data_IF_229201906117
#
_entry.id   IF_229201906117
#
_cell.length_a   1.000
_cell.length_b   1.000
_cell.length_c   1.000
_cell.angle_alpha   90.00
_cell.angle_beta   90.00
_cell.angle_gamma   90.00
#
_symmetry.space_group_name_H-M   'P 1'
#
loop_
_entity.id
_entity.type
_entity.pdbx_description
1 polymer ?
#
# COMPACT_ATOMS: atom_id res chain seq x y z
N UNK A 1 13.48 14.42 -88.09
CA UNK A 1 13.10 15.53 -89.14
C UNK A 1 12.23 15.14 -90.15
N UNK A 2 11.13 15.77 -90.91
CA UNK A 2 10.29 15.17 -91.37
C UNK A 2 8.84 16.34 -91.08
N UNK A 3 8.67 16.87 -91.09
CA UNK A 3 7.10 17.73 -90.88
C UNK A 3 6.00 17.29 -92.04
N UNK A 4 4.65 17.18 -91.70
CA UNK A 4 3.69 17.39 -92.55
C UNK A 4 2.35 17.74 -91.84
N UNK A 5 2.46 19.08 -92.59
CA UNK A 5 1.64 19.97 -92.21
C UNK A 5 0.25 20.28 -92.70
N UNK A 6 -1.02 20.78 -92.55
CA UNK A 6 -2.04 21.36 -93.12
C UNK A 6 -3.04 20.50 -93.33
N UNK A 7 -4.04 20.75 -92.68
CA UNK A 7 -5.13 21.46 -93.44
C UNK A 7 -5.99 22.35 -92.59
N UNK A 8 -5.96 23.66 -92.59
CA UNK A 8 -6.90 24.70 -92.07
C UNK A 8 -8.07 24.66 -93.27
N UNK A 9 -8.98 24.83 -92.73
CA UNK A 9 -10.54 25.67 -93.03
C UNK A 9 -11.06 25.89 -91.57
N UNK A 10 -11.53 27.64 -91.68
CA UNK A 10 -12.29 28.42 -90.15
C UNK A 10 -13.70 28.62 -90.23
N UNK A 11 -14.16 28.43 -89.10
CA UNK A 11 -15.74 28.66 -89.23
C UNK A 11 -16.46 28.78 -88.31
N UNK A 12 -16.52 29.80 -87.88
CA UNK A 12 -17.08 30.30 -86.15
C UNK A 12 -18.04 29.83 -85.70
N UNK A 13 -18.39 29.48 -84.55
CA UNK A 13 -19.47 29.83 -84.06
C UNK A 13 -18.78 29.84 -82.20
N UNK A 14 -19.31 31.03 -81.72
CA UNK A 14 -18.56 31.23 -80.15
C UNK A 14 -19.81 30.44 -79.63
N UNK A 15 -19.17 29.61 -78.49
CA UNK A 15 -19.66 29.66 -76.99
C UNK A 15 -19.22 29.54 -75.91
N UNK A 16 -19.02 31.06 -75.51
CA UNK A 16 -18.19 30.98 -74.27
C UNK A 16 -19.35 30.55 -73.04
N UNK A 17 -18.81 28.97 -72.31
CA UNK A 17 -19.20 28.45 -71.00
C UNK A 17 -17.67 28.12 -70.26
N UNK A 18 -17.51 29.18 -69.57
CA UNK A 18 -16.84 29.13 -68.35
C UNK A 18 -17.28 27.82 -66.96
N UNK A 19 -16.59 26.77 -67.83
CA UNK A 19 -16.93 25.65 -66.52
C UNK A 19 -15.25 25.86 -65.64
N UNK A 20 -15.50 26.82 -64.92
CA UNK A 20 -15.30 27.07 -63.52
C UNK A 20 -16.22 26.85 -62.85
N UNK A 21 -16.11 24.91 -62.64
CA UNK A 21 -16.55 23.95 -61.80
C UNK A 21 -15.57 24.05 -60.51
N UNK A 22 -15.81 25.13 -59.90
CA UNK A 22 -15.08 25.16 -58.40
C UNK A 22 -15.99 23.82 -57.83
N UNK A 23 -14.69 22.93 -57.32
CA UNK A 23 -14.77 21.94 -56.26
C UNK A 23 -15.12 22.30 -55.33
N UNK A 24 -16.40 22.85 -55.08
CA UNK A 24 -16.93 23.15 -53.48
C UNK A 24 -16.96 21.68 -52.87
N UNK A 25 -15.86 21.49 -51.88
CA UNK A 25 -15.69 20.95 -51.34
C UNK A 25 -17.51 20.88 -50.25
N UNK A 26 -18.24 20.19 -50.69
CA UNK A 26 -19.26 19.35 -49.70
C UNK A 26 -19.00 18.45 -49.23
N UNK A 27 -18.42 19.03 -47.48
CA UNK A 27 -18.77 17.93 -46.79
C UNK A 27 -20.00 17.16 -46.73
N UNK A 28 -19.95 16.12 -47.63
CA UNK A 28 -20.80 15.09 -47.63
C UNK A 28 -21.16 14.50 -46.18
N UNK A 29 -21.67 15.07 -44.97
CA UNK A 29 -21.72 14.51 -43.74
C UNK A 29 -21.49 13.09 -43.95
N UNK A 30 -20.28 12.19 -43.59
CA UNK A 30 -20.00 11.12 -43.42
C UNK A 30 -21.61 9.94 -43.51
N UNK A 31 -21.87 9.15 -44.08
CA UNK A 31 -23.34 8.51 -43.31
C UNK A 31 -22.82 7.87 -42.23
N UNK A 32 -23.42 8.15 -41.21
CA UNK A 32 -23.26 7.62 -39.52
C UNK A 32 -23.30 6.48 -39.39
N UNK A 33 -24.29 5.06 -40.43
CA UNK A 33 -24.51 4.35 -40.29
C UNK A 33 -23.56 3.19 -40.57
N UNK A 34 -22.44 3.86 -41.49
CA UNK A 34 -20.81 3.04 -41.68
C UNK A 34 -20.45 2.98 -40.52
N UNK A 35 -19.64 2.02 -39.88
CA UNK A 35 -19.04 1.37 -39.20
C UNK A 35 -17.95 2.25 -38.85
N UNK A 36 -17.13 2.95 -39.23
CA UNK A 36 -15.82 3.85 -39.25
C UNK A 36 -16.61 5.38 -38.55
N UNK A 37 -17.65 5.66 -38.99
CA UNK A 37 -18.01 6.93 -38.77
C UNK A 37 -18.81 7.43 -37.38
N UNK A 38 -18.80 6.46 -36.78
CA UNK A 38 -19.16 6.23 -35.19
C UNK A 38 -18.54 5.96 -34.29
N UNK A 39 -18.85 6.42 -32.71
CA UNK A 39 -18.13 5.53 -31.55
C UNK A 39 -18.98 4.59 -31.16
N UNK A 40 -18.14 3.88 -30.14
CA UNK A 40 -18.91 2.01 -29.77
C UNK A 40 -19.21 2.58 -28.33
N UNK A 41 -20.38 2.36 -27.74
CA UNK A 41 -20.59 1.99 -26.37
C UNK A 41 -21.17 1.12 -26.09
N UNK A 42 -19.75 -0.07 -25.67
CA UNK A 42 -19.77 -1.53 -25.63
C UNK A 42 -19.42 -1.57 -24.36
N UNK A 43 -19.81 -0.77 -23.02
CA UNK A 43 -18.84 -1.30 -21.95
C UNK A 43 -20.00 -1.67 -20.63
N UNK A 44 -19.80 -2.82 -19.77
CA UNK A 44 -21.02 -3.62 -19.65
C UNK A 44 -21.32 -1.96 -18.56
N UNK A 45 -20.70 -1.35 -17.91
CA UNK A 45 -20.70 -0.50 -16.81
C UNK A 45 -22.24 0.18 -17.29
N UNK A 46 -22.25 0.21 -18.98
CA UNK A 46 -23.10 1.05 -19.03
C UNK A 46 -24.59 0.67 -19.45
N UNK A 47 -24.39 -0.84 -19.03
CA UNK A 47 -26.21 -1.55 -18.76
C UNK A 47 -27.05 -0.90 -17.73
N UNK A 48 -27.85 -0.59 -18.13
CA UNK A 48 -29.05 -0.27 -16.75
C UNK A 48 -29.16 -0.88 -15.44
N UNK A 49 -28.95 -2.45 -15.57
CA UNK A 49 -28.75 -2.48 -14.66
C UNK A 49 -27.50 -2.89 -13.71
N UNK A 50 -26.42 -1.99 -14.13
CA UNK A 50 -25.27 -2.35 -13.31
C UNK A 50 -25.68 -1.14 -12.30
N UNK A 51 -24.91 -0.86 -11.07
CA UNK A 51 -25.08 0.31 -10.00
C UNK A 51 -23.82 1.06 -10.21
N UNK A 52 -23.10 2.00 -10.05
CA UNK A 52 -22.67 3.27 -9.49
C UNK A 52 -21.55 2.48 -8.32
N UNK A 53 -20.67 1.97 -8.10
CA UNK A 53 -19.66 1.88 -6.88
C UNK A 53 -19.52 2.83 -6.04
N UNK A 54 -19.46 2.23 -4.64
CA UNK A 54 -19.68 3.07 -3.13
C UNK A 54 -18.05 4.09 -3.32
N UNK A 55 -16.69 3.33 -4.06
CA UNK A 55 -15.24 3.76 -3.91
C UNK A 55 -14.88 4.06 -5.38
N UNK A 56 -15.65 3.99 -6.32
CA UNK A 56 -14.80 3.96 -7.41
C UNK A 56 -15.06 5.01 -8.44
N UNK A 57 -14.26 5.47 -9.69
CA UNK A 57 -14.55 5.81 -10.69
C UNK A 57 -15.66 5.50 -11.35
N UNK A 58 -16.86 7.07 -11.29
CA UNK A 58 -18.04 6.35 -12.06
C UNK A 58 -17.47 6.91 -13.88
N UNK A 59 -18.34 5.89 -14.63
CA UNK A 59 -18.41 6.71 -15.91
C UNK A 59 -18.98 8.17 -15.80
N UNK A 60 -17.81 8.85 -16.64
CA UNK A 60 -18.25 10.15 -17.71
C UNK A 60 -17.81 10.12 -18.99
N UNK A 61 -19.06 11.17 -19.28
CA UNK A 61 -19.33 11.01 -20.38
C UNK A 61 -19.03 12.19 -21.15
N UNK A 62 -18.56 13.05 -19.99
CA UNK A 62 -18.24 14.78 -20.11
C UNK A 62 -17.47 15.05 -21.13
N UNK A 63 -16.37 14.05 -21.41
CA UNK A 63 -14.84 14.18 -22.28
C UNK A 63 -15.91 14.06 -23.42
N UNK A 64 -16.47 13.35 -23.97
CA UNK A 64 -16.88 12.86 -24.93
C UNK A 64 -17.34 13.73 -26.12
N UNK A 65 -17.39 13.45 -27.22
CA UNK A 65 -17.55 14.33 -28.45
C UNK A 65 -18.93 14.45 -28.80
N UNK A 66 -19.84 15.63 -28.99
CA UNK A 66 -20.97 15.49 -29.75
C UNK A 66 -21.05 14.54 -30.93
N UNK A 67 -21.00 13.18 -31.15
CA UNK A 67 -20.68 12.83 -32.51
C UNK A 67 -22.08 11.60 -32.08
N UNK A 68 -22.03 10.84 -32.92
CA UNK A 68 -22.57 9.60 -33.61
C UNK A 68 -22.26 8.35 -32.90
N UNK A 69 -23.35 8.09 -31.63
CA UNK A 69 -22.66 6.65 -31.21
C UNK A 69 -23.75 5.20 -31.48
N UNK A 70 -22.76 3.91 -30.95
CA UNK A 70 -23.74 3.04 -31.34
C UNK A 70 -23.76 1.84 -30.17
N UNK A 71 -24.70 1.88 -28.98
CA UNK A 71 -25.00 0.85 -28.45
C UNK A 71 -24.29 -0.70 -28.54
N UNK A 72 -23.33 -1.16 -28.52
CA UNK A 72 -23.10 -2.72 -28.52
C UNK A 72 -22.75 -3.91 -27.49
N UNK A 73 -22.71 -4.87 -27.59
CA UNK A 73 -21.90 -5.77 -26.43
C UNK A 73 -22.95 -5.69 -25.30
N UNK A 74 -22.37 -5.95 -24.30
CA UNK A 74 -22.83 -5.32 -22.88
C UNK A 74 -23.73 -4.14 -22.46
N UNK A 75 -23.58 -3.83 -22.87
CA UNK A 75 -24.42 -2.70 -23.10
C UNK A 75 -25.57 -2.64 -23.67
N UNK A 76 -25.85 -3.52 -24.48
CA UNK A 76 -26.89 -4.14 -25.22
C UNK A 76 -26.88 -3.40 -26.71
N UNK A 77 -27.98 -3.37 -27.71
CA UNK A 77 -27.92 -2.56 -28.96
C UNK A 77 -28.30 -1.15 -29.16
N UNK A 78 -29.08 -0.73 -27.83
CA UNK A 78 -30.06 0.23 -28.04
C UNK A 78 -29.35 1.28 -26.72
N UNK A 79 -29.85 2.34 -26.86
CA UNK A 79 -30.14 3.40 -25.11
C UNK A 79 -31.20 2.43 -24.66
N UNK A 80 -30.98 2.69 -23.18
CA UNK A 80 -31.80 2.28 -22.17
C UNK A 80 -33.23 3.09 -22.26
N UNK A 81 -34.30 3.20 -22.39
CA UNK A 81 -35.57 3.77 -22.33
C UNK A 81 -36.85 3.51 -21.87
N UNK A 82 -37.36 4.76 -21.68
CA UNK A 82 -39.13 4.07 -19.93
C UNK A 82 -39.64 3.05 -20.39
N UNK A 83 -39.68 2.42 -20.78
CA UNK A 83 -40.32 1.09 -21.16
C UNK A 83 -39.90 0.02 -20.02
N UNK A 84 -38.92 0.59 -18.97
CA UNK A 84 -38.66 -0.47 -17.94
C UNK A 84 -39.09 0.49 -16.57
N UNK A 85 -39.77 0.69 -15.98
CA UNK A 85 -40.93 0.96 -14.96
C UNK A 85 -40.38 1.87 -14.26
N UNK A 86 -38.64 1.96 -13.69
CA UNK A 86 -38.19 2.07 -12.36
C UNK A 86 -36.68 2.44 -12.87
N UNK A 87 -36.10 3.07 -13.91
CA UNK A 87 -35.05 3.41 -13.49
C UNK A 87 -34.41 3.45 -12.08
N UNK A 88 -33.58 2.80 -11.17
CA UNK A 88 -32.71 3.40 -10.25
C UNK A 88 -32.01 4.51 -10.10
N UNK A 89 -31.51 5.48 -9.07
CA UNK A 89 -30.76 6.37 -9.18
C UNK A 89 -29.29 5.45 -9.22
N UNK A 90 -27.90 6.08 -9.68
CA UNK A 90 -26.99 5.19 -10.35
C UNK A 90 -26.62 4.12 -10.51
N UNK A 91 -27.48 4.13 -11.43
CA UNK A 91 -28.35 3.07 -13.08
C UNK A 91 -26.63 2.91 -13.79
N UNK A 92 -26.07 2.37 -14.53
CA UNK A 92 -25.29 2.53 -15.74
C UNK A 92 -23.90 2.85 -14.94
N UNK A 93 -23.20 2.78 -13.87
CA UNK A 93 -22.22 3.07 -12.88
C UNK A 93 -21.59 4.45 -13.34
N UNK A 94 -23.27 5.19 -12.95
CA UNK A 94 -22.93 6.69 -13.09
C UNK A 94 -24.03 7.23 -12.00
N UNK A 95 -23.67 8.54 -11.33
CA UNK A 95 -24.48 8.59 -10.20
C UNK A 95 -25.61 9.35 -11.06
N UNK A 96 -25.77 10.41 -12.06
CA UNK A 96 -26.45 10.71 -12.83
C UNK A 96 -26.76 10.09 -14.11
N UNK A 97 -27.40 9.23 -14.19
CA UNK A 97 -27.92 8.09 -15.44
C UNK A 97 -29.10 8.44 -16.33
N UNK A 98 -28.43 8.63 -17.82
CA UNK A 98 -29.48 9.16 -18.95
C UNK A 98 -29.79 8.10 -20.12
N UNK A 99 -31.06 8.34 -19.74
CA UNK A 99 -32.29 7.52 -20.25
C UNK A 99 -32.56 7.95 -21.25
N UNK A 100 -33.54 7.04 -22.57
CA UNK A 100 -34.55 7.72 -23.68
C UNK A 100 -35.74 8.29 -23.27
N UNK A 101 -36.59 9.48 -23.27
CA UNK A 101 -37.89 9.35 -23.07
C UNK A 101 -38.64 8.82 -23.85
N UNK A 102 -39.47 7.91 -23.26
CA UNK A 102 -40.58 7.36 -23.92
C UNK A 102 -40.27 5.81 -24.98
N UNK A 103 -40.77 5.47 -25.84
CA UNK A 103 -40.49 4.04 -26.83
C UNK A 103 -39.23 4.34 -27.62
N UNK A 104 -38.51 3.74 -27.98
CA UNK A 104 -37.86 3.79 -28.99
C UNK A 104 -38.44 3.91 -30.37
N UNK A 105 -38.12 4.55 -31.59
CA UNK A 105 -39.14 4.82 -32.64
C UNK A 105 -38.91 3.38 -33.47
N UNK A 106 -41.01 2.97 -34.17
CA UNK A 106 -41.36 1.78 -34.30
C UNK A 106 -41.16 1.86 -35.78
N UNK A 107 -41.10 0.82 -36.48
CA UNK A 107 -41.48 1.00 -37.98
C UNK A 107 -42.68 1.91 -38.50
N UNK A 108 -43.03 1.87 -37.98
CA UNK A 108 -44.64 2.74 -37.80
C UNK A 108 -44.44 4.41 -38.11
N UNK A 109 -43.33 4.77 -37.13
CA UNK A 109 -42.66 6.08 -36.96
C UNK A 109 -41.41 6.73 -37.19
N UNK A 110 -40.40 6.15 -37.68
CA UNK A 110 -39.75 6.06 -38.42
C UNK A 110 -38.91 4.73 -39.71
N UNK A 111 -39.01 5.11 -40.43
CA UNK A 111 -38.25 4.61 -41.68
C UNK A 111 -36.38 4.45 -41.58
N UNK A 112 -36.00 3.09 -42.23
CA UNK A 112 -34.70 3.22 -42.56
C UNK A 112 -33.96 4.44 -42.95
N UNK A 113 -32.80 5.00 -42.60
CA UNK A 113 -31.77 5.91 -42.99
C UNK A 113 -32.81 7.38 -42.42
N UNK A 114 -33.52 7.81 -41.86
CA UNK A 114 -34.44 8.26 -41.50
C UNK A 114 -33.55 9.17 -39.99
N UNK A 115 -33.86 10.34 -39.66
CA UNK A 115 -33.53 10.65 -38.37
C UNK A 115 -34.51 11.26 -37.68
N UNK A 116 -34.65 11.07 -36.57
CA UNK A 116 -35.58 11.47 -35.90
C UNK A 116 -35.02 11.98 -34.11
N UNK A 117 -35.39 13.26 -34.13
CA UNK A 117 -34.73 13.36 -32.42
C UNK A 117 -36.12 13.45 -31.10
N UNK A 118 -35.18 13.04 -30.09
CA UNK A 118 -36.20 12.83 -28.92
C UNK A 118 -35.63 13.50 -27.76
N UNK A 119 -35.92 13.36 -26.44
CA UNK A 119 -35.34 13.42 -25.53
C UNK A 119 -34.99 12.52 -24.81
N UNK A 120 -33.79 12.79 -23.85
CA UNK A 120 -33.45 12.00 -23.05
C UNK A 120 -33.04 12.26 -21.53
N UNK A 121 -33.91 11.86 -20.64
CA UNK A 121 -34.01 12.40 -19.36
C UNK A 121 -32.74 11.45 -18.70
N UNK A 122 -32.31 12.71 -17.43
CA UNK A 122 -30.86 12.27 -16.71
C UNK A 122 -32.04 12.34 -15.35
N UNK A 123 -31.42 11.71 -14.06
CA UNK A 123 -31.54 10.89 -12.57
C UNK A 123 -30.91 11.42 -11.57
N UNK A 124 -30.75 12.87 -10.75
CA UNK A 124 -29.79 13.12 -10.13
C UNK A 124 -29.43 12.18 -8.55
N UNK A 125 -28.97 11.84 -8.00
CA UNK A 125 -28.74 10.83 -6.76
C UNK A 125 -29.56 11.60 -6.03
N UNK A 126 -30.26 10.73 -5.30
CA UNK A 126 -31.59 10.90 -3.95
C UNK A 126 -32.25 12.03 -4.66
N UNK A 127 -32.98 12.07 -5.84
CA UNK A 127 -34.13 12.62 -6.70
C UNK A 127 -34.66 11.51 -6.91
N UNK A 128 -36.28 11.54 -6.41
CA UNK A 128 -37.13 10.40 -7.09
C UNK A 128 -38.01 10.12 -8.13
N UNK A 129 -37.70 11.21 -9.18
CA UNK A 129 -38.34 11.79 -10.11
C UNK A 129 -37.68 12.39 -11.45
N UNK A 130 -38.17 12.51 -12.53
CA UNK A 130 -37.20 13.20 -13.53
C UNK A 130 -37.47 14.88 -13.49
N UNK A 131 -37.01 15.69 -13.04
CA UNK A 131 -37.40 16.77 -13.27
C UNK A 131 -37.45 17.96 -14.87
N UNK A 132 -38.12 18.19 -15.12
CA UNK A 132 -38.88 18.83 -16.51
C UNK A 132 -37.01 19.74 -17.35
N UNK A 133 -36.47 20.37 -16.37
CA UNK A 133 -35.22 20.91 -16.86
C UNK A 133 -34.01 19.24 -16.77
N UNK A 134 -34.55 18.45 -16.67
CA UNK A 134 -33.02 17.15 -16.74
C UNK A 134 -33.34 16.64 -18.08
N UNK A 135 -33.65 17.74 -18.92
CA UNK A 135 -33.49 16.62 -20.60
C UNK A 135 -32.70 17.01 -21.43
N UNK A 136 -32.32 16.33 -22.76
CA UNK A 136 -30.94 16.48 -23.53
C UNK A 136 -32.52 16.02 -24.62
N UNK A 137 -31.45 16.53 -25.59
CA UNK A 137 -31.93 16.20 -27.44
C UNK A 137 -31.02 15.07 -28.00
N UNK A 138 -31.52 13.92 -28.34
CA UNK A 138 -30.63 13.40 -28.80
C UNK A 138 -31.50 12.70 -30.35
N UNK A 139 -30.89 12.73 -31.24
CA UNK A 139 -30.91 12.94 -32.74
C UNK A 139 -30.63 10.76 -32.96
N UNK A 140 -31.54 10.25 -33.11
CA UNK A 140 -31.76 8.72 -33.84
C UNK A 140 -31.80 8.58 -35.03
N UNK A 141 -31.05 7.47 -35.81
CA UNK A 141 -31.03 7.26 -37.20
C UNK A 141 -31.46 5.71 -36.76
N UNK A 142 -32.08 4.94 -37.98
CA UNK A 142 -32.36 3.95 -38.02
C UNK A 142 -31.18 3.06 -39.20
N UNK A 143 -30.97 2.74 -38.66
CA UNK A 143 -29.68 2.07 -39.83
C UNK A 143 -30.17 0.54 -40.49
N UNK A 144 -29.54 0.55 -41.39
CA UNK A 144 -29.73 -0.98 -41.81
C UNK A 144 -28.59 -1.74 -42.62
N UNK A 145 -27.67 -2.92 -41.47
CA UNK A 145 -26.50 -3.60 -42.32
C UNK A 145 -27.05 -4.86 -42.44
N UNK A 146 -27.19 -5.11 -43.81
CA UNK A 146 -26.94 -6.91 -44.11
C UNK A 146 -28.43 -7.04 -43.32
N UNK A 147 -29.45 -6.45 -43.90
CA UNK A 147 -30.94 -6.77 -43.11
C UNK A 147 -31.02 -6.38 -41.57
N UNK A 148 -29.85 -6.01 -41.16
CA UNK A 148 -30.51 -5.66 -39.65
C UNK A 148 -30.52 -4.85 -39.35
N UNK A 149 -31.86 -3.98 -39.01
CA UNK A 149 -32.04 -2.91 -38.14
C UNK A 149 -31.33 -2.48 -36.85
N UNK A 150 -30.75 -1.37 -37.10
CA UNK A 150 -30.20 -0.58 -35.77
C UNK A 150 -30.41 1.26 -35.44
N UNK A 151 -30.63 1.18 -34.26
CA UNK A 151 -30.24 2.18 -33.87
C UNK A 151 -28.97 2.86 -33.78
N UNK A 152 -28.69 3.92 -34.17
CA UNK A 152 -26.81 5.25 -33.74
C UNK A 152 -28.08 6.57 -33.05
N UNK A 153 -26.90 7.30 -32.01
CA UNK A 153 -27.53 8.04 -31.34
C UNK A 153 -26.93 9.17 -31.39
N UNK A 154 -26.42 10.56 -32.06
CA UNK A 154 -26.21 11.33 -31.71
C UNK A 154 -26.77 11.71 -30.37
N UNK A 155 -25.35 11.69 -29.35
CA UNK A 155 -25.04 12.16 -28.43
C UNK A 155 -24.94 13.69 -27.88
N UNK A 156 -25.30 14.25 -27.38
CA UNK A 156 -24.94 15.91 -27.28
C UNK A 156 -23.86 15.42 -25.68
N UNK A 157 -22.98 16.70 -25.16
CA UNK A 157 -22.33 16.40 -24.76
C UNK A 157 -22.85 17.23 -23.65
N UNK A 158 -22.50 16.13 -22.23
CA UNK A 158 -22.78 16.22 -20.90
C UNK A 158 -22.50 17.24 -20.09
N UNK A 159 -22.90 17.56 -18.76
CA UNK A 159 -22.47 19.16 -18.57
C UNK A 159 -21.34 18.63 -17.34
N UNK A 160 -21.96 17.50 -16.39
CA UNK A 160 -20.59 16.73 -15.50
C UNK A 160 -20.17 15.86 -15.97
N UNK A 161 -19.19 15.28 -15.32
CA UNK A 161 -18.40 13.94 -15.09
C UNK A 161 -19.20 13.07 -14.46
N UNK A 162 -20.07 13.14 -13.61
CA UNK A 162 -21.09 12.19 -12.85
C UNK A 162 -22.56 11.84 -13.65
N UNK A 163 -22.49 12.08 -14.69
CA UNK A 163 -23.29 11.74 -16.25
C UNK A 163 -23.20 10.77 -17.09
N UNK A 164 -23.83 9.53 -17.74
CA UNK A 164 -23.13 8.76 -18.36
C UNK A 164 -24.53 7.62 -19.20
N UNK A 165 -25.07 7.76 -20.15
CA UNK A 165 -25.60 7.36 -21.38
C UNK A 165 -25.95 5.95 -21.12
N UNK A 166 -26.86 5.37 -20.61
CA UNK A 166 -27.58 3.92 -19.92
C UNK A 166 -28.05 3.33 -21.41
N UNK A 167 -26.83 1.87 -21.85
CA UNK A 167 -28.26 1.22 -22.25
C UNK A 167 -28.42 -0.18 -21.79
N UNK A 168 -29.44 -0.60 -23.08
CA UNK A 168 -30.54 -1.69 -22.14
C UNK A 168 -30.39 -3.10 -22.60
N UNK A 169 -28.98 -3.20 -22.52
CA UNK A 169 -28.21 -4.60 -22.53
C UNK A 169 -28.92 -5.63 -21.54
N UNK A 170 -29.63 -7.03 -22.40
CA UNK A 170 -29.55 -8.24 -21.55
C UNK A 170 -28.71 -9.26 -21.27
N UNK A 171 -27.72 -8.14 -21.27
CA UNK A 171 -26.25 -8.93 -20.68
C UNK A 171 -26.11 -9.71 -19.80
N UNK A 172 -25.46 -10.45 -19.11
CA UNK A 172 -25.16 -11.13 -18.02
C UNK A 172 -25.29 -10.19 -16.50
N UNK A 173 -26.02 -10.90 -16.21
CA UNK A 173 -26.66 -10.32 -14.38
C UNK A 173 -24.98 -9.44 -13.73
N UNK A 174 -25.47 -8.00 -13.54
CA UNK A 174 -24.22 -7.22 -13.43
C UNK A 174 -23.54 -8.03 -11.92
N UNK A 175 -22.83 -7.92 -11.86
CA UNK A 175 -21.68 -7.41 -10.40
C UNK A 175 -22.50 -7.28 -9.56
N UNK A 176 -22.67 -7.06 -8.37
CA UNK A 176 -22.89 -6.41 -7.41
C UNK A 176 -22.32 -5.01 -6.82
N UNK A 177 -22.89 -4.41 -6.05
CA UNK A 177 -22.05 -2.90 -5.94
C UNK A 177 -20.50 -3.50 -4.95
N UNK A 178 -19.37 -2.86 -5.58
CA UNK A 178 -18.54 -3.64 -4.97
C UNK A 178 -17.78 -4.63 -5.53
N UNK A 179 -18.38 -5.28 -6.49
CA UNK A 179 -17.78 -6.37 -7.35
C UNK A 179 -17.60 -6.02 -8.41
N UNK A 180 -16.82 -6.72 -9.37
CA UNK A 180 -15.65 -6.65 -10.56
C UNK A 180 -15.90 -7.70 -11.57
N UNK A 181 -16.08 -7.80 -12.74
CA UNK A 181 -16.10 -8.71 -13.59
C UNK A 181 -15.24 -9.52 -14.22
N UNK A 182 -14.48 -10.97 -14.07
CA UNK A 182 -13.66 -11.40 -14.43
C UNK A 182 -13.59 -12.04 -15.70
N UNK A 183 -12.96 -12.75 -16.37
CA UNK A 183 -13.23 -13.68 -17.28
C UNK A 183 -12.45 -14.75 -16.69
N UNK A 184 -12.67 -16.31 -16.28
CA UNK A 184 -11.93 -17.55 -15.87
C UNK A 184 -12.38 -18.39 -16.86
N UNK A 185 -11.67 -19.13 -17.59
CA UNK A 185 -11.62 -19.97 -18.52
C UNK A 185 -12.88 -20.03 -19.30
N UNK A 186 -13.29 -18.91 -20.16
CA UNK A 186 -14.26 -18.25 -20.75
C UNK A 186 -15.51 -18.52 -19.84
N UNK A 187 -15.84 -18.73 -18.24
CA UNK A 187 -16.83 -18.15 -17.38
C UNK A 187 -16.74 -17.08 -17.26
N UNK A 188 -18.21 -16.31 -17.47
CA UNK A 188 -18.20 -14.71 -16.58
C UNK A 188 -18.28 -14.96 -15.02
N UNK A 189 -17.28 -14.73 -14.00
CA UNK A 189 -16.95 -14.20 -12.56
C UNK A 189 -17.69 -13.49 -12.23
N UNK A 190 -18.62 -12.78 -10.66
CA UNK A 190 -17.94 -11.57 -10.14
C UNK A 190 -17.12 -11.57 -9.18
N UNK A 191 -16.09 -11.00 -8.54
CA UNK A 191 -15.30 -11.40 -7.68
C UNK A 191 -15.25 -9.74 -6.66
N UNK A 192 -15.41 -9.59 -5.38
CA UNK A 192 -14.68 -8.06 -5.15
C UNK A 192 -13.50 -7.55 -5.57
N UNK A 193 -14.06 -6.04 -5.63
CA UNK A 193 -13.07 -4.81 -6.43
C UNK A 193 -11.58 -5.23 -5.97
N UNK A 194 -11.41 -5.86 -5.16
CA UNK A 194 -10.09 -6.14 -4.68
C UNK A 194 -9.97 -7.41 -4.06
N UNK A 195 -8.37 -8.16 -3.88
CA UNK A 195 -7.74 -9.18 -3.38
C UNK A 195 -7.85 -8.65 -1.84
N UNK A 196 -8.97 -9.76 -1.11
CA UNK A 196 -9.82 -9.92 0.20
C UNK A 196 -8.15 -10.71 1.08
N UNK A 197 -7.92 -9.67 2.13
CA UNK A 197 -7.00 -9.74 3.02
C UNK A 197 -7.43 -11.21 4.14
N UNK A 198 -6.99 -11.89 4.26
CA UNK A 198 -7.28 -13.06 5.92
C UNK A 198 -6.72 -12.49 7.17
N UNK A 199 -5.28 -12.13 6.47
CA UNK A 199 -3.87 -11.34 7.81
C UNK A 199 -3.17 -11.20 7.22
N UNK A 200 -1.99 -10.30 7.88
CA UNK A 200 -0.71 -9.96 7.24
C UNK A 200 0.06 -10.55 8.73
N UNK A 201 1.64 -10.78 8.65
CA UNK A 201 2.07 -11.38 9.55
C UNK A 201 3.60 -10.89 9.28
N UNK A 202 4.49 -10.81 10.23
CA UNK A 202 5.69 -10.77 10.40
C UNK A 202 6.46 -12.00 11.05
N UNK A 203 7.18 -12.60 10.73
CA UNK A 203 8.26 -13.68 10.73
C UNK A 203 9.50 -13.08 11.96
N UNK A 204 9.81 -13.61 12.66
CA UNK A 204 11.48 -14.11 13.26
C UNK A 204 12.40 -14.09 11.99
N UNK A 205 13.38 -13.41 12.60
CA UNK A 205 14.38 -13.66 11.15
C UNK A 205 14.67 -14.40 10.94
N UNK A 206 14.72 -15.01 9.55
CA UNK A 206 15.44 -16.43 9.13
C UNK A 206 16.72 -15.97 8.70
N UNK A 207 18.08 -17.18 9.12
CA UNK A 207 19.25 -17.13 8.60
C UNK A 207 19.55 -17.54 7.11
N UNK A 208 19.86 -17.11 6.20
CA UNK A 208 20.17 -17.92 4.92
C UNK A 208 21.48 -17.20 3.93
N UNK A 209 22.72 -18.02 4.64
CA UNK A 209 23.63 -18.03 4.15
C UNK A 209 24.62 -17.31 4.75
N UNK A 210 24.65 -15.94 4.15
CA UNK A 210 25.58 -14.85 4.63
C UNK A 210 24.86 -13.90 4.79
N UNK A 211 23.38 -13.75 5.01
CA UNK A 211 22.61 -12.65 5.11
C UNK A 211 21.06 -13.07 6.20
N UNK A 212 20.47 -12.17 6.69
CA UNK A 212 19.40 -13.00 7.28
C UNK A 212 17.88 -11.83 6.88
N UNK A 213 16.70 -12.24 6.95
CA UNK A 213 15.77 -11.73 6.68
C UNK A 213 14.72 -11.59 7.49
N UNK A 214 13.40 -10.43 7.20
CA UNK A 214 12.09 -10.81 7.71
C UNK A 214 11.27 -10.91 6.38
N UNK A 215 10.31 -12.13 6.50
CA UNK A 215 9.34 -12.11 5.72
C UNK A 215 8.45 -11.60 6.57
N UNK A 216 7.52 -11.03 5.73
CA UNK A 216 6.25 -10.75 5.84
C UNK A 216 5.37 -11.54 5.15
N UNK A 217 4.25 -12.12 5.68
CA UNK A 217 3.58 -13.08 4.62
C UNK A 217 2.07 -12.67 4.62
N UNK A 218 1.38 -12.63 3.02
CA UNK A 218 0.28 -12.49 3.39
C UNK A 218 -0.54 -13.10 3.19
N UNK A 219 -1.44 -13.40 3.90
CA UNK A 219 -2.55 -14.73 4.11
C UNK A 219 -3.97 -13.98 3.09
N UNK A 220 -4.33 -13.91 1.93
CA UNK A 220 -5.31 -13.67 1.64
C UNK A 220 -6.74 -14.77 1.10
N UNK A 221 -7.77 -14.57 0.04
CA UNK A 221 -8.65 -15.45 -0.09
C UNK A 221 -8.29 -15.87 -1.68
N UNK A 222 -7.45 -16.58 -1.91
CA UNK A 222 -7.39 -16.67 -3.47
C UNK A 222 -8.64 -17.24 -4.15
N UNK A 223 -8.50 -16.38 -5.40
CA UNK A 223 -9.86 -17.04 -6.48
C UNK A 223 -9.42 -17.99 -7.44
N UNK A 224 -9.56 -19.19 -7.90
CA UNK A 224 -8.77 -19.92 -8.38
C UNK A 224 -9.16 -19.28 -10.25
N UNK A 225 -7.77 -19.12 -10.57
CA UNK A 225 -7.66 -18.87 -12.14
C UNK A 225 -7.61 -17.47 -12.13
N UNK A 226 -7.37 -16.72 -11.01
CA UNK A 226 -7.26 -15.30 -10.57
C UNK A 226 -5.96 -14.77 -9.99
N UNK A 227 -5.04 -16.11 -9.66
CA UNK A 227 -4.06 -15.90 -8.45
C UNK A 227 -2.65 -14.98 -9.32
N UNK A 228 -2.47 -15.20 -10.44
CA UNK A 228 -1.67 -14.07 -11.12
C UNK A 228 -2.25 -12.71 -11.28
N UNK A 229 -3.32 -12.23 -11.23
CA UNK A 229 -4.01 -10.30 -11.10
C UNK A 229 -3.61 -10.48 -9.90
N UNK A 230 -3.84 -11.04 -8.95
CA UNK A 230 -3.89 -10.37 -7.87
C UNK A 230 -1.94 -9.80 -7.52
N UNK A 231 -2.49 -8.73 -6.94
CA UNK A 231 -1.08 -7.84 -6.86
C UNK A 231 -1.21 -7.14 -5.20
N UNK A 232 -0.23 -6.58 -4.42
CA UNK A 232 0.03 -6.40 -3.24
C UNK A 232 0.91 -5.19 -3.41
N UNK A 233 1.08 -4.07 -2.93
CA UNK A 233 2.36 -3.42 -2.50
C UNK A 233 2.36 -3.42 -0.19
N UNK A 234 3.69 -3.46 -0.59
CA UNK A 234 3.75 -3.85 0.98
C UNK A 234 4.78 -3.33 1.47
N UNK A 235 4.46 -2.34 2.63
CA UNK A 235 5.57 -1.50 3.42
C UNK A 235 5.88 -2.19 4.56
N UNK A 236 7.18 -2.48 4.75
CA UNK A 236 8.28 -2.96 5.85
C UNK A 236 8.11 -1.39 6.98
N UNK A 237 8.00 -1.35 8.54
CA UNK A 237 7.86 -0.02 9.67
C UNK A 237 8.98 -0.30 10.28
N UNK A 238 9.34 0.48 10.99
CA UNK A 238 10.13 0.33 12.00
C UNK A 238 9.52 0.77 12.81
N UNK A 239 8.92 0.82 14.05
CA UNK A 239 8.25 1.65 15.31
C UNK A 239 7.56 2.72 14.16
N UNK A 240 6.69 2.27 13.13
CA UNK A 240 5.35 3.02 12.40
C UNK A 240 5.71 3.57 10.73
N UNK A 241 7.46 4.01 11.13
CA UNK A 241 7.79 4.68 9.72
C UNK A 241 8.66 3.67 8.70
N UNK A 242 7.83 3.94 7.67
CA UNK A 242 8.64 2.90 6.37
C UNK A 242 10.12 3.29 6.19
N UNK A 243 10.51 1.88 6.18
CA UNK A 243 11.89 1.40 5.41
C UNK A 243 11.95 1.08 4.86
N UNK A 244 11.01 0.10 3.89
CA UNK A 244 11.37 -0.34 2.82
C UNK A 244 10.14 -0.84 2.23
N UNK A 245 10.02 -0.60 0.65
CA UNK A 245 8.55 -1.21 0.14
C UNK A 245 8.46 -1.61 -1.03
N UNK A 246 7.96 -2.35 -1.35
CA UNK A 246 8.42 -3.58 -2.58
C UNK A 246 6.79 -4.05 -2.88
N UNK A 247 6.52 -4.27 -4.07
CA UNK A 247 5.82 -5.22 -4.52
C UNK A 247 5.59 -6.99 -4.04
N UNK A 248 4.27 -7.89 -3.83
CA UNK A 248 4.04 -8.83 -3.44
C UNK A 248 3.11 -9.38 -4.74
N UNK A 249 3.63 -10.50 -5.23
CA UNK A 249 2.48 -11.38 -5.95
C UNK A 249 2.74 -12.95 -6.28
N UNK A 250 2.19 -13.51 -7.11
CA UNK A 250 2.53 -14.98 -7.04
C UNK A 250 3.19 -15.47 -7.58
N UNK A 251 4.35 -14.90 -8.06
CA UNK A 251 6.10 -14.52 -8.03
C UNK A 251 6.86 -15.34 -7.08
N UNK A 252 6.56 -14.34 -5.79
CA UNK A 252 6.66 -14.18 -4.44
C UNK A 252 6.48 -14.86 -3.34
N UNK A 253 5.20 -16.16 -3.75
CA UNK A 253 4.35 -16.61 -2.67
C UNK A 253 3.53 -15.65 -2.06
N UNK A 254 3.16 -14.52 -2.21
CA UNK A 254 2.73 -13.46 -1.58
C UNK A 254 3.31 -13.37 -0.40
N UNK A 255 4.68 -13.53 -0.37
CA UNK A 255 5.53 -12.97 0.94
C UNK A 255 6.54 -11.87 0.42
N UNK A 256 6.20 -11.02 0.80
CA UNK A 256 7.92 -10.46 1.11
C UNK A 256 8.89 -9.90 1.95
N UNK A 257 10.07 -10.46 1.12
CA UNK A 257 11.50 -10.45 1.89
C UNK A 257 11.97 -9.16 2.11
N UNK A 258 12.23 -8.48 3.33
CA UNK A 258 13.32 -7.52 3.64
C UNK A 258 14.96 -7.98 4.07
N UNK A 259 15.97 -7.47 3.72
CA UNK A 259 17.11 -8.02 4.22
C UNK A 259 17.30 -7.28 5.06
N UNK A 260 18.17 -7.48 6.30
CA UNK A 260 19.39 -7.05 7.22
C UNK A 260 19.61 -5.89 6.28
N UNK A 261 19.95 -5.14 5.42
CA UNK A 261 20.44 -4.18 4.95
C UNK A 261 19.71 -3.04 5.62
N UNK A 262 18.44 -3.15 5.64
CA UNK A 262 16.87 -2.15 5.51
C UNK A 262 16.80 -1.73 7.07
N UNK A 263 17.80 -2.83 7.87
CA UNK A 263 17.76 -2.26 9.28
C UNK A 263 18.52 -1.17 9.83
N UNK A 264 19.78 -0.75 8.93
CA UNK A 264 21.17 -0.29 9.30
C UNK A 264 20.04 1.05 9.80
N UNK A 265 20.51 1.82 11.40
CA UNK A 265 19.86 2.75 12.04
C UNK A 265 18.86 2.51 12.57
N UNK A 266 18.15 1.32 12.38
CA UNK A 266 16.72 1.50 12.83
C UNK A 266 16.69 -0.67 13.63
N UNK A 267 17.82 -0.25 14.53
CA UNK A 267 17.79 -1.40 15.40
C UNK A 267 16.78 -0.62 16.46
N UNK A 268 16.78 -1.42 17.86
CA UNK A 268 16.03 -0.71 19.14
C UNK A 268 14.50 -0.57 18.74
N UNK A 269 14.21 -0.69 17.63
CA UNK A 269 12.70 -0.20 17.55
C UNK A 269 12.01 -2.01 16.74
N UNK A 270 10.65 -1.55 17.35
CA UNK A 270 9.64 -2.61 16.61
C UNK A 270 9.65 -2.63 15.37
N UNK A 271 9.44 -3.85 14.24
CA UNK A 271 9.82 -3.85 13.07
C UNK A 271 8.30 -5.06 12.76
N UNK A 272 7.56 -3.83 11.98
CA UNK A 272 6.63 -4.65 11.94
C UNK A 272 6.07 -4.42 9.58
N UNK A 273 5.17 -4.56 9.44
CA UNK A 273 4.88 -4.36 8.14
C UNK A 273 3.44 -4.14 7.89
N UNK A 274 2.58 -3.64 6.33
CA UNK A 274 1.91 -3.39 6.13
C UNK A 274 2.11 -3.85 4.80
N UNK A 275 0.04 -3.86 4.08
CA UNK A 275 0.12 -4.08 2.88
C UNK A 275 -1.26 -3.99 2.26
N UNK A 276 -1.11 -3.38 1.18
CA UNK A 276 -2.52 -2.78 0.22
C UNK A 276 -2.84 -3.76 -1.03
N UNK A 277 -3.72 -3.81 -1.38
CA UNK A 277 -4.01 -5.19 -2.58
C UNK A 277 -4.73 -4.33 -3.62
N UNK A 278 -4.32 -4.80 -4.77
CA UNK A 278 -5.69 -4.52 -6.14
C UNK A 278 -5.25 -5.87 -7.24
N UNK A 279 -6.08 -5.16 -8.35
CA UNK A 279 -6.36 -6.02 -9.31
C UNK A 279 -5.07 -5.95 -10.22
N UNK A 280 -4.36 -6.60 -11.02
CA UNK A 280 -3.53 -6.11 -12.21
C UNK A 280 -4.41 -6.03 -13.41
N UNK A 281 -5.72 -6.09 -13.84
CA UNK A 281 -6.27 -5.71 -14.71
C UNK A 281 -7.03 -4.51 -14.29
N UNK A 282 -7.51 -4.09 -13.22
CA UNK A 282 -8.52 -3.48 -12.98
C UNK A 282 -7.47 -1.91 -11.94
N UNK A 283 -6.74 -1.55 -12.44
CA UNK A 283 -5.64 -0.63 -11.83
C UNK A 283 -6.33 1.06 -11.50
N UNK A 284 -7.44 1.23 -12.28
CA UNK A 284 -8.29 2.41 -12.63
C UNK A 284 -9.06 2.80 -11.31
N UNK A 285 -9.18 1.01 -10.03
CA UNK A 285 -9.96 1.48 -8.81
C UNK A 285 -8.93 1.89 -7.79
N UNK A 286 -8.00 1.96 -8.02
CA UNK A 286 -6.71 2.37 -7.04
C UNK A 286 -6.09 1.60 -6.42
N UNK A 287 -5.86 1.37 -5.20
CA UNK A 287 -5.44 0.06 -3.94
C UNK A 287 -6.44 0.28 -2.80
N UNK A 288 -6.34 -0.97 -1.93
CA UNK A 288 -7.18 -0.93 -0.86
C UNK A 288 -6.59 0.31 0.28
N UNK A 289 -7.25 0.62 0.97
CA UNK A 289 -6.32 0.97 2.65
C UNK A 289 -5.70 -0.38 3.28
N UNK A 290 -4.45 0.20 3.92
CA UNK A 290 -3.10 -0.07 4.56
C UNK A 290 -3.82 -1.76 5.43
N UNK A 291 -3.51 -2.92 5.47
CA UNK A 291 -3.81 -3.52 6.09
C UNK A 291 -2.60 -3.92 7.08
N UNK A 292 -2.27 -3.38 8.38
CA UNK A 292 -1.37 -3.59 9.24
C UNK A 292 -0.75 -5.48 9.20
N UNK A 293 0.46 -5.44 9.85
CA UNK A 293 0.68 -6.95 10.26
C UNK A 293 0.21 -7.18 11.86
N UNK A 294 -0.97 -8.65 12.18
CA UNK A 294 -1.09 -8.69 13.35
C UNK A 294 0.32 -8.60 14.57
N UNK A 295 1.28 -8.70 13.93
CA UNK A 295 2.03 -8.91 15.54
C UNK A 295 3.53 -8.03 14.65
N UNK A 296 4.24 -7.57 15.61
CA UNK A 296 5.22 -7.15 15.21
C UNK A 296 6.61 -7.25 16.38
N UNK A 297 7.77 -7.48 15.81
CA UNK A 297 9.32 -7.88 15.99
C UNK A 297 9.92 -7.13 16.53
N UNK A 298 10.45 -7.02 17.55
CA UNK A 298 11.32 -6.52 17.95
C UNK A 298 13.09 -6.31 17.86
N UNK A 299 13.61 -5.74 16.66
CA UNK A 299 14.74 -6.12 16.29
C UNK A 299 16.19 -5.12 16.84
N UNK A 300 16.69 -5.93 18.13
CA UNK A 300 17.91 -5.19 18.75
C UNK A 300 18.50 -6.08 19.93
N UNK A 301 18.69 -5.40 20.74
CA UNK A 301 19.52 -6.09 22.45
C UNK A 301 18.36 -5.74 23.29
N UNK A 302 17.93 -6.61 24.31
CA UNK A 302 17.19 -6.43 25.33
C UNK A 302 18.06 -6.87 26.57
N UNK A 303 17.94 -6.45 27.73
CA UNK A 303 18.71 -6.58 28.98
C UNK A 303 17.57 -7.35 29.87
N UNK A 304 17.72 -8.65 30.37
CA UNK A 304 17.34 -9.52 31.38
C UNK A 304 17.89 -9.48 32.49
N UNK A 305 16.93 -10.22 33.93
CA UNK A 305 18.02 -10.89 35.14
C UNK A 305 18.11 -11.61 34.97
N UNK A 306 19.55 -11.75 35.04
CA UNK A 306 20.11 -13.39 34.73
C UNK A 306 19.43 -14.85 34.99
N UNK A 307 18.65 -15.78 34.60
CA UNK A 307 18.16 -16.77 34.60
C UNK A 307 16.38 -16.63 34.93
N UNK A 308 15.82 -15.21 34.21
CA UNK A 308 14.48 -15.05 34.40
C UNK A 308 14.61 -13.83 32.96
N UNK A 309 12.74 -14.25 32.65
CA UNK A 309 12.63 -13.15 31.22
C UNK A 309 12.10 -11.48 31.67
N UNK A 310 12.58 -11.47 33.05
CA UNK A 310 12.07 -9.88 33.32
C UNK A 310 12.97 -9.40 32.34
N UNK A 311 12.28 -8.37 32.09
CA UNK A 311 13.12 -7.12 31.05
C UNK A 311 13.89 -6.48 32.42
N UNK A 312 15.11 -5.67 32.84
CA UNK A 312 15.66 -4.69 33.13
C UNK A 312 15.68 -3.61 32.45
N UNK A 313 15.30 -2.54 32.97
CA UNK A 313 15.07 -1.20 33.10
C UNK A 313 15.81 -0.16 33.90
N UNK A 314 15.63 -0.80 35.11
CA UNK A 314 16.57 -0.22 36.64
C UNK A 314 16.89 -1.34 37.37
N UNK A 315 18.04 -0.62 37.68
CA UNK A 315 19.12 -1.91 38.35
C UNK A 315 18.88 -1.27 39.70
N UNK A 316 18.82 -2.25 40.85
CA UNK A 316 18.61 -1.49 42.17
C UNK A 316 19.40 -2.29 43.61
N UNK A 317 20.27 -1.76 44.02
CA UNK A 317 21.71 -2.16 44.42
C UNK A 317 21.25 -1.73 46.24
N UNK A 318 21.27 -2.99 46.94
CA UNK A 318 21.17 -2.60 48.50
C UNK A 318 22.05 -2.55 49.04
N UNK A 319 22.84 -1.57 49.58
CA UNK A 319 24.40 -1.73 50.14
C UNK A 319 24.46 -2.46 51.37
N UNK A 320 23.34 -2.53 52.27
CA UNK A 320 23.72 -3.64 53.54
C UNK A 320 23.91 -4.60 52.96
N UNK A 321 23.10 -5.08 51.84
CA UNK A 321 22.97 -6.57 51.63
C UNK A 321 24.35 -7.37 51.08
N UNK A 322 25.21 -6.08 50.25
CA UNK A 322 26.77 -6.45 49.81
C UNK A 322 26.64 -7.85 48.35
N UNK A 323 24.87 -8.05 47.79
CA UNK A 323 24.92 -8.97 47.17
C UNK A 323 24.63 -8.44 45.78
N UNK A 324 25.30 -8.76 44.73
CA UNK A 324 25.79 -8.58 43.05
C UNK A 324 24.18 -8.53 42.80
N UNK A 325 23.96 -7.98 41.59
CA UNK A 325 22.73 -7.74 40.53
C UNK A 325 23.01 -7.99 39.50
N UNK A 326 22.91 -9.80 38.44
CA UNK A 326 23.31 -10.40 37.75
C UNK A 326 22.50 -10.04 36.22
N UNK A 327 22.87 -9.13 34.94
CA UNK A 327 22.17 -9.22 34.01
C UNK A 327 22.82 -10.03 32.69
N UNK A 328 21.81 -10.53 31.88
CA UNK A 328 22.29 -11.09 30.74
C UNK A 328 21.66 -10.14 29.02
N UNK A 329 22.42 -10.01 28.72
CA UNK A 329 21.59 -9.15 27.08
C UNK A 329 21.72 -9.92 26.33
N UNK A 330 20.23 -10.28 25.48
CA UNK A 330 19.75 -11.15 24.47
C UNK A 330 19.69 -9.93 23.34
N UNK A 331 20.20 -10.50 22.14
CA UNK A 331 19.82 -10.12 20.84
C UNK A 331 18.90 -10.81 20.36
N UNK A 332 17.53 -10.30 19.98
CA UNK A 332 16.67 -10.86 19.35
C UNK A 332 17.05 -10.80 17.45
N UNK A 333 17.81 -10.11 17.00
CA UNK A 333 18.49 -10.59 15.66
C UNK A 333 19.73 -11.39 15.62
N UNK A 334 19.70 -11.95 14.53
CA UNK A 334 21.47 -12.98 14.41
C UNK A 334 22.31 -11.96 14.27
N UNK A 335 23.50 -12.36 14.80
CA UNK A 335 24.97 -12.43 14.87
C UNK A 335 25.84 -13.03 14.36
N UNK A 336 26.09 -12.89 12.72
CA UNK A 336 26.88 -13.82 11.80
C UNK A 336 27.76 -13.17 11.70
N UNK A 337 28.87 -13.96 11.23
CA UNK A 337 30.58 -13.89 10.85
C UNK A 337 30.55 -12.59 9.27
N UNK A 338 29.82 -12.53 8.59
CA UNK A 338 29.28 -11.75 7.90
C UNK A 338 28.94 -9.65 7.96
N UNK A 339 28.77 -9.61 9.10
CA UNK A 339 28.25 -8.55 9.61
C UNK A 339 28.87 -8.29 10.96
N UNK A 340 29.85 -8.55 11.37
CA UNK A 340 30.48 -8.60 12.90
C UNK A 340 31.45 -7.70 12.57
N UNK A 341 32.01 -7.62 11.28
CA UNK A 341 33.40 -6.24 11.50
C UNK A 341 34.80 -7.20 11.91
N UNK A 342 35.02 -8.25 12.05
CA UNK A 342 35.59 -8.60 12.92
C UNK A 342 36.29 -10.04 12.25
N UNK A 343 35.23 -10.73 11.38
CA UNK A 343 35.08 -11.96 10.72
C UNK A 343 35.44 -13.14 11.85
N UNK A 344 35.19 -12.92 12.85
CA UNK A 344 35.35 -14.38 14.30
C UNK A 344 34.11 -14.44 14.55
N UNK A 345 32.93 -14.14 14.22
CA UNK A 345 31.45 -14.41 14.61
C UNK A 345 31.63 -14.00 16.07
N UNK A 346 31.54 -13.22 16.24
CA UNK A 346 31.95 -12.61 18.00
C UNK A 346 31.04 -10.97 18.38
N UNK A 347 30.45 -10.92 18.80
CA UNK A 347 30.08 -9.21 18.77
C UNK A 347 30.50 -9.19 20.44
N UNK A 348 31.36 -8.32 20.97
CA UNK A 348 31.81 -7.91 22.11
C UNK A 348 31.00 -6.82 22.51
N UNK A 349 30.08 -6.46 23.53
CA UNK A 349 29.30 -5.38 24.33
C UNK A 349 30.63 -4.84 25.64
N UNK A 350 30.71 -3.94 25.60
CA UNK A 350 31.93 -3.04 26.69
C UNK A 350 30.46 -2.27 27.30
N UNK A 351 31.26 -2.84 28.85
CA UNK A 351 29.85 -1.86 29.20
C UNK A 351 30.81 -0.61 30.01
N UNK A 352 30.33 0.63 30.43
CA UNK A 352 31.15 1.74 30.82
C UNK A 352 30.09 2.64 31.93
N UNK A 353 30.57 3.16 32.76
CA UNK A 353 29.97 3.81 34.20
C UNK A 353 30.48 5.67 33.96
N UNK A 354 29.48 6.51 34.02
CA UNK A 354 29.43 7.66 34.25
C UNK A 354 30.56 8.26 35.49
N UNK A 355 30.51 7.46 36.49
CA UNK A 355 30.92 7.51 38.00
C UNK A 355 32.24 6.55 38.14
N UNK A 356 33.54 7.67 39.22
CA UNK A 356 34.66 5.81 39.25
C UNK A 356 34.40 5.44 40.53
N UNK A 357 33.06 5.30 41.00
CA UNK A 357 32.85 5.22 42.32
C UNK A 357 32.09 3.70 42.24
N UNK A 358 31.60 3.71 40.72
CA UNK A 358 31.25 2.03 40.26
C UNK A 358 32.39 1.22 39.83
N UNK A 359 32.86 0.71 41.08
CA UNK A 359 33.65 -0.28 40.20
C UNK A 359 32.78 -1.73 39.71
N UNK A 360 33.24 -1.96 38.45
CA UNK A 360 32.76 -3.51 37.57
C UNK A 360 34.08 -4.19 37.89
N UNK A 361 33.91 -5.33 38.50
CA UNK A 361 34.86 -6.31 38.91
C UNK A 361 34.73 -6.94 37.99
N UNK A 362 36.49 -7.03 37.32
CA UNK A 362 37.22 -7.87 36.16
C UNK A 362 36.48 -8.31 34.98
N UNK A 363 35.43 -8.58 34.41
CA UNK A 363 34.72 -8.57 33.56
C UNK A 363 33.08 -7.52 32.89
N UNK A 364 34.04 -6.27 32.41
CA UNK A 364 33.51 -5.34 32.02
C UNK A 364 33.06 -5.84 30.42
N UNK A 365 33.08 -6.76 30.17
CA UNK A 365 32.75 -7.30 28.88
C UNK A 365 32.18 -7.96 28.63
N UNK A 366 30.81 -8.60 27.95
CA UNK A 366 29.71 -9.54 27.59
C UNK A 366 30.18 -10.00 25.86
N UNK A 367 30.01 -11.03 25.42
CA UNK A 367 30.08 -10.90 23.68
C UNK A 367 29.00 -12.49 23.57
N UNK A 368 28.27 -11.58 22.47
CA UNK A 368 27.58 -12.74 21.75
C UNK A 368 28.15 -13.42 20.55
N UNK A 369 28.09 -14.74 20.37
CA UNK A 369 28.44 -15.95 19.26
C UNK A 369 27.85 -15.93 18.37
N UNK A 370 28.12 -16.06 17.21
CA UNK A 370 27.60 -16.56 15.90
C UNK A 370 26.44 -18.20 16.26
N UNK A 371 27.98 -19.02 16.57
CA UNK A 371 27.32 -20.47 17.48
C UNK A 371 25.73 -20.86 18.31
N UNK A 372 25.86 -19.49 18.93
CA UNK A 372 24.28 -19.71 19.88
C UNK A 372 23.52 -19.29 19.01
N UNK A 373 23.38 -18.97 17.92
CA UNK A 373 22.24 -18.77 16.98
C UNK A 373 21.70 -19.78 16.44
N UNK A 374 21.31 -21.01 17.35
CA UNK A 374 20.51 -22.46 16.81
C UNK A 374 19.35 -22.17 16.76
N UNK A 375 19.07 -23.08 15.26
CA UNK A 375 17.64 -23.22 15.37
C UNK A 375 17.11 -24.25 16.32
N UNK A 376 17.53 -24.09 17.29
CA UNK A 376 16.87 -24.96 18.77
C UNK A 376 16.74 -23.99 19.31
N UNK A 377 17.44 -22.75 19.65
CA UNK A 377 16.96 -21.31 20.77
C UNK A 377 15.88 -20.86 20.05
N UNK A 378 14.81 -20.60 20.33
CA UNK A 378 13.29 -19.73 19.74
C UNK A 378 14.05 -18.29 19.61
N UNK A 379 14.38 -17.66 18.95
CA UNK A 379 13.99 -16.06 18.37
C UNK A 379 15.47 -15.43 19.22
N UNK A 380 16.02 -15.38 19.98
CA UNK A 380 17.15 -14.94 20.77
C UNK A 380 18.35 -15.98 20.96
N UNK A 381 19.80 -14.68 21.11
CA UNK A 381 20.61 -15.43 21.32
C UNK A 381 20.96 -14.41 23.08
N UNK A 382 21.94 -14.97 23.76
CA UNK A 382 21.96 -14.87 25.00
C UNK A 382 23.60 -14.54 25.06
N UNK A 383 24.25 -12.95 25.43
CA UNK A 383 25.46 -12.89 25.28
C UNK A 383 26.35 -13.71 26.85
N UNK A 384 27.71 -13.99 26.51
CA UNK A 384 28.08 -14.65 28.27
C UNK A 384 29.61 -14.18 27.85
N UNK A 385 30.46 -14.34 29.10
CA UNK A 385 29.46 -14.44 30.36
C UNK A 385 28.49 -13.16 30.56
N UNK A 386 27.19 -13.49 31.77
CA UNK A 386 26.65 -12.51 32.09
C UNK A 386 27.28 -11.66 33.02
N UNK A 387 26.94 -10.37 32.73
CA UNK A 387 27.31 -9.01 33.35
C UNK A 387 26.88 -8.68 35.24
N UNK A 388 28.02 -8.82 36.03
CA UNK A 388 27.78 -9.11 37.49
C UNK A 388 27.92 -7.43 37.69
N UNK A 389 27.00 -6.79 38.76
CA UNK A 389 27.12 -5.08 39.68
C UNK A 389 27.04 -5.47 40.52
N UNK A 390 28.26 -4.93 41.11
CA UNK A 390 28.82 -4.80 42.35
C UNK A 390 27.98 -3.90 43.45
N UNK A 391 27.55 -3.49 44.33
CA UNK A 391 27.41 -2.26 45.33
C UNK A 391 29.18 -2.21 45.69
N UNK A 392 29.55 -1.40 45.20
CA UNK A 392 31.65 -0.87 45.93
C UNK A 392 30.95 0.26 46.80
N UNK A 393 31.54 0.19 48.44
CA UNK A 393 31.98 1.51 48.71
C UNK A 393 33.26 2.34 49.02
N UNK A 394 33.49 3.22 48.24
CA UNK A 394 33.94 4.35 47.52
C UNK A 394 34.76 4.87 48.79
N UNK A 395 34.37 4.68 50.16
CA UNK A 395 34.86 5.07 50.97
C UNK A 395 34.73 7.02 51.63
N UNK A 396 33.97 7.27 50.59
CA UNK A 396 33.91 9.03 50.50
C UNK A 396 32.12 9.46 51.39
N UNK A 397 32.52 9.56 52.62
CA UNK A 397 31.44 9.75 53.41
C UNK A 397 30.96 11.58 53.06
N UNK A 398 31.04 12.00 52.23
CA UNK A 398 30.03 13.08 52.01
C UNK A 398 29.67 13.34 50.80
N UNK A 399 28.35 13.94 51.03
CA UNK A 399 27.34 14.61 50.78
C UNK A 399 26.07 14.27 50.26
N UNK A 400 25.05 15.27 50.95
CA UNK A 400 23.29 15.48 50.46
C UNK A 400 22.93 14.16 49.20
N UNK A 401 21.56 13.54 49.07
CA UNK A 401 21.41 12.63 48.17
C UNK A 401 20.58 13.41 46.94
N UNK A 402 20.51 14.53 47.19
CA UNK A 402 20.00 15.29 46.08
C UNK A 402 20.59 16.27 44.93
N UNK A 403 21.57 16.19 45.07
CA UNK A 403 22.79 17.03 44.32
C UNK A 403 23.87 15.88 43.10
N UNK A 404 23.58 14.79 43.14
CA UNK A 404 24.34 13.87 42.03
C UNK A 404 23.59 13.48 41.17
N UNK A 405 24.36 13.46 39.90
CA UNK A 405 23.55 13.00 38.19
C UNK A 405 23.14 11.30 38.81
N UNK A 406 22.27 11.03 38.18
CA UNK A 406 21.76 9.85 38.42
C UNK A 406 23.02 8.95 38.01
N UNK A 407 23.12 7.44 38.78
CA UNK A 407 23.83 6.76 38.34
C UNK A 407 23.79 5.84 37.00
N UNK A 408 24.43 5.83 35.86
CA UNK A 408 23.77 5.32 35.05
C UNK A 408 25.08 4.42 33.96
N UNK A 409 24.55 2.92 33.99
CA UNK A 409 25.22 1.96 33.17
C UNK A 409 25.15 2.11 31.70
N UNK A 410 26.15 2.10 31.23
CA UNK A 410 26.08 2.62 29.61
C UNK A 410 27.23 1.58 28.83
N UNK A 411 26.51 1.58 27.88
CA UNK A 411 27.48 0.30 26.85
C UNK A 411 27.83 0.96 25.58
N UNK A 412 28.80 0.65 25.15
CA UNK A 412 30.17 1.67 24.33
C UNK A 412 29.00 1.17 22.98
N UNK A 413 29.07 2.53 21.84
CA UNK A 413 28.52 2.28 20.52
C UNK A 413 29.26 1.49 19.65
N UNK A 414 29.01 0.69 19.64
CA UNK A 414 29.25 -0.40 18.08
C UNK A 414 29.50 0.60 16.70
N UNK A 415 30.86 -0.23 16.61
CA UNK A 415 31.66 1.16 15.77
C UNK A 415 31.92 -0.34 14.53
N UNK A 416 31.53 -0.32 12.88
CA UNK A 416 31.97 -1.35 11.88
C UNK A 416 31.97 -0.48 10.99
N UNK A 417 33.04 0.54 10.08
CA UNK A 417 33.18 1.18 9.61
C UNK A 417 34.52 0.91 8.55
N UNK A 418 34.13 0.63 7.27
CA UNK A 418 35.52 0.41 6.46
C UNK A 418 36.83 1.55 6.60
N UNK A 419 37.64 0.70 6.85
CA UNK A 419 39.25 1.93 6.90
C UNK A 419 39.44 3.17 5.50
N UNK A 420 39.02 2.63 4.43
CA UNK A 420 39.19 3.41 3.40
C UNK A 420 38.02 4.16 2.59
N UNK A 421 36.76 3.77 3.35
CA UNK A 421 35.33 4.70 3.17
C UNK A 421 34.34 4.47 4.94
N UNK A 422 34.43 5.63 5.10
CA UNK A 422 33.69 5.88 6.36
C UNK A 422 32.32 6.18 6.27
N UNK A 423 32.02 6.60 4.94
CA UNK A 423 29.97 6.31 4.42
C UNK A 423 29.71 4.67 4.32
N UNK A 424 30.46 3.69 4.14
CA UNK A 424 29.04 2.73 4.33
C UNK A 424 29.63 2.02 5.20
N UNK A 425 28.24 2.06 6.22
CA UNK A 425 28.09 0.57 7.57
C UNK A 425 28.12 -0.77 6.23
N UNK A 426 29.64 -2.16 7.25
CA UNK A 426 29.33 -2.87 6.52
C UNK A 426 28.65 -4.23 7.60
N UNK A 427 27.99 -3.49 8.25
CA UNK A 427 27.36 -3.89 9.21
C UNK A 427 25.67 -3.41 9.65
N UNK A 428 24.53 -4.81 10.28
CA UNK A 428 23.50 -3.72 10.39
C UNK A 428 23.70 -3.23 12.46
N UNK A 429 24.54 -3.68 12.89
CA UNK A 429 24.90 -3.25 14.23
C UNK A 429 26.30 -2.26 14.16
N UNK A 430 26.20 -0.96 13.20
CA UNK A 430 27.30 -0.25 12.74
C UNK A 430 26.33 0.85 13.56
N UNK A 431 27.07 1.84 14.25
CA UNK A 431 26.20 2.79 14.95
C UNK A 431 25.36 2.17 16.17
N UNK A 432 24.91 1.03 16.61
CA UNK A 432 24.28 0.31 17.80
C UNK A 432 24.85 0.74 18.83
N UNK A 433 23.72 1.21 19.52
CA UNK A 433 23.69 1.60 21.04
C UNK A 433 22.96 1.04 21.95
N UNK A 434 23.16 0.11 23.01
CA UNK A 434 21.55 -0.28 23.72
C UNK A 434 21.91 1.39 24.65
N UNK A 435 20.15 0.83 25.17
CA UNK A 435 20.32 2.30 26.50
C UNK A 435 20.67 1.71 27.91
N UNK A 436 21.05 3.12 27.56
CA UNK A 436 21.57 2.91 29.31
C UNK A 436 20.72 2.64 30.30
N UNK A 437 20.93 1.54 31.65
CA UNK A 437 20.13 1.21 32.76
C UNK A 437 20.39 2.24 33.73
N UNK A 438 19.44 2.83 34.11
CA UNK A 438 19.47 3.65 35.57
C UNK A 438 19.86 2.88 36.87
N UNK A 439 21.06 3.23 37.52
CA UNK A 439 21.69 2.51 38.78
C UNK A 439 21.00 3.07 40.13
N UNK A 440 20.23 2.92 40.52
CA UNK A 440 19.43 3.20 41.94
C UNK A 440 20.37 2.49 43.38
N UNK A 441 20.39 2.96 44.25
CA UNK A 441 21.29 2.75 45.61
C UNK A 441 20.51 2.73 46.36
N UNK A 442 20.05 2.23 47.42
CA UNK A 442 19.28 1.61 48.63
C UNK A 442 20.15 1.97 49.70
N UNK A 443 20.70 3.05 50.34
CA UNK A 443 21.11 3.06 51.34
C UNK A 443 20.23 2.92 52.30
N UNK A 444 21.29 1.48 53.56
CA UNK A 444 20.66 1.18 54.57
C UNK A 444 20.59 2.53 55.60
N UNK A 445 19.97 2.89 56.28
CA UNK A 445 20.33 3.53 57.49
C UNK A 445 21.35 2.73 58.11
N UNK A 446 22.59 2.57 58.38
CA UNK A 446 23.47 1.78 59.22
C UNK A 446 22.89 2.20 60.87
N UNK A 447 22.43 1.32 61.36
CA UNK A 447 21.56 1.70 62.75
C UNK A 447 23.08 1.91 63.53
N UNK A 448 23.39 3.37 64.36
CA UNK A 448 23.81 3.59 65.18
C UNK A 448 23.82 2.63 66.41
N UNK A 449 24.91 1.36 66.30
CA UNK A 449 24.88 0.81 67.38
C UNK A 449 24.79 1.44 68.66
N UNK A 450 24.62 1.78 69.59
CA UNK A 450 24.79 2.66 70.89
C UNK A 450 24.43 1.60 71.72
N UNK A 451 26.15 1.80 72.55
CA UNK A 451 25.78 0.38 74.00
C UNK A 451 25.68 1.86 75.29
N UNK A 452 24.74 1.72 75.88
CA UNK A 452 24.66 2.42 76.90
C UNK A 452 24.85 1.35 78.53
N UNK A 453 25.72 1.81 79.07
CA UNK A 453 26.14 1.25 80.58
C UNK A 453 25.88 2.28 81.82
N UNK A 454 25.42 1.58 83.05
CA UNK A 454 25.18 2.49 83.65
C UNK A 454 26.28 2.63 84.73
N UNK A 455 26.65 3.77 85.33
CA UNK A 455 26.30 5.19 84.77
C UNK A 455 26.52 5.95 83.65
N UNK A 456 25.83 6.50 82.72
CA UNK A 456 25.45 6.87 81.25
C UNK A 456 26.51 7.45 81.37
N UNK A 457 27.67 6.74 80.45
CA UNK A 457 28.83 7.55 79.53
C UNK A 457 28.68 7.08 78.14
N UNK A 458 27.76 7.69 76.96
CA UNK A 458 28.11 7.27 75.53
C UNK A 458 29.78 7.45 74.87
N UNK A 459 29.98 6.87 74.51
CA UNK A 459 31.51 6.55 74.32
C UNK A 459 31.76 6.00 72.67
N UNK A 460 31.40 6.96 71.60
CA UNK A 460 31.91 6.41 70.37
C UNK A 460 32.50 7.57 69.82
N UNK A 461 33.70 7.92 69.63
CA UNK A 461 34.24 9.35 69.16
C UNK A 461 33.78 9.82 68.49
N UNK A 462 33.62 11.18 69.18
CA UNK A 462 33.50 12.92 68.86
C UNK A 462 35.26 13.04 69.22
N UNK A 463 36.12 12.89 68.44
CA UNK A 463 37.48 13.54 68.00
C UNK A 463 36.79 14.90 67.51
#
# INVERSE_FOLDING_TARGET
MAPRISRWTPGIIVVLILLNASCLLTQAQQDPCVFSNHYRLQDEERNYNTTARSSGTVICDRGRANAWYRFLGNAGERMADESFKSFPARSCSTESPIFLEGKHPTAATMSPGQVVTKHAAFKYFGVTYYHPLSTLSVEIKNCVDNGHQYFIYKLPVVPTCNMAYCGEGQGPIPCKVDEIPFAVNGQRICVGDHPDFKTVSISAPVVDGADFFFHCEIDWKPIPGLETNAKFEMEFMANGKVIHTMPVDHTTNFTGKMHHRHLIGHLQKDISCRAKSYWASNQHLGMTSFVNSKNDYFAGVKIFKKGTTTEVTTVTLDKAKLKPFEIELASTIPITKSFNGNHQGEMHMTVSTNEKTLMLHHRCTTAFHETDWSARHKNHVVAKPPLVIYPVYDGKTRLLPSAWPPRELSFDKLMFRLPFNPAIPVSVWDGFHVKSLKVNIKDSSTSECSSVNDPHIRSFDRR
#
